data_IF_097453029543
#
_entry.id   IF_097453029543
#
_cell.length_a   1.000
_cell.length_b   1.000
_cell.length_c   1.000
_cell.angle_alpha   90.00
_cell.angle_beta   90.00
_cell.angle_gamma   90.00
#
_symmetry.space_group_name_H-M   'P 1'
#
loop_
_entity.id
_entity.type
_entity.pdbx_description
1 polymer ?
2 branched ?
3 non-polymer ?
4 water ?
#
# COMPACT_ATOMS: atom_id res chain seq x y z
C UNK A 3 5.70 -0.38 -13.87
N UNK A 4 4.62 -0.84 -13.26
CA UNK A 4 3.88 -0.02 -12.31
C UNK A 4 3.91 -0.74 -10.97
N UNK A 5 3.76 0.04 -9.91
CA UNK A 5 3.68 -0.50 -8.57
C UNK A 5 2.26 -0.14 -8.14
N UNK A 6 1.59 -1.05 -7.44
CA UNK A 6 0.25 -0.77 -6.97
C UNK A 6 0.37 -0.94 -5.47
N UNK A 7 -0.10 0.05 -4.74
CA UNK A 7 -0.02 0.05 -3.29
C UNK A 7 -1.36 0.40 -2.66
N UNK A 8 -1.56 -0.04 -1.43
CA UNK A 8 -2.80 0.25 -0.75
C UNK A 8 -2.52 0.40 0.73
N UNK A 9 -3.40 1.12 1.42
CA UNK A 9 -3.30 1.22 2.86
C UNK A 9 -4.49 0.45 3.42
N UNK A 10 -5.25 -0.18 2.51
CA UNK A 10 -6.43 -0.98 2.82
C UNK A 10 -7.69 -0.24 3.19
N UNK A 11 -7.62 1.08 3.34
CA UNK A 11 -8.83 1.77 3.72
C UNK A 11 -9.83 1.83 2.59
N UNK A 12 -11.10 1.85 2.98
CA UNK A 12 -12.22 1.91 2.07
C UNK A 12 -12.84 3.29 2.23
N UNK A 13 -12.99 3.98 1.11
CA UNK A 13 -13.51 5.33 1.14
C UNK A 13 -14.15 5.62 -0.21
N UNK A 14 -14.89 6.75 -0.30
CA UNK A 14 -15.55 7.16 -1.54
C UNK A 14 -14.47 7.53 -2.54
N UNK A 15 -14.82 7.49 -3.81
CA UNK A 15 -13.86 7.78 -4.87
C UNK A 15 -13.14 9.13 -4.73
N UNK A 16 -13.90 10.15 -4.37
CA UNK A 16 -13.35 11.47 -4.16
C UNK A 16 -12.14 11.43 -3.20
N UNK A 17 -12.25 10.60 -2.16
CA UNK A 17 -11.19 10.46 -1.16
C UNK A 17 -10.02 9.63 -1.65
N UNK A 18 -10.29 8.64 -2.50
CA UNK A 18 -9.24 7.81 -3.09
C UNK A 18 -8.37 8.70 -4.00
N UNK A 19 -9.00 9.55 -4.79
CA UNK A 19 -8.26 10.46 -5.65
C UNK A 19 -7.35 11.39 -4.85
N UNK A 20 -7.90 11.99 -3.79
CA UNK A 20 -7.17 12.91 -2.89
C UNK A 20 -5.99 12.16 -2.26
N UNK A 21 -6.23 10.94 -1.80
CA UNK A 21 -5.21 10.10 -1.20
C UNK A 21 -4.06 9.83 -2.17
N UNK A 22 -4.36 9.31 -3.35
CA UNK A 22 -3.30 9.00 -4.30
C UNK A 22 -2.53 10.23 -4.69
N UNK A 23 -3.21 11.37 -4.78
CA UNK A 23 -2.52 12.60 -5.15
C UNK A 23 -1.59 13.07 -4.03
N UNK A 24 -1.97 12.82 -2.77
CA UNK A 24 -1.13 13.19 -1.63
C UNK A 24 0.16 12.39 -1.66
N UNK A 25 0.06 11.15 -2.14
CA UNK A 25 1.22 10.26 -2.25
C UNK A 25 1.98 10.53 -3.54
N UNK A 26 1.46 11.44 -4.35
CA UNK A 26 2.06 11.79 -5.63
C UNK A 26 1.98 10.65 -6.63
N UNK A 27 0.86 9.93 -6.58
CA UNK A 27 0.60 8.83 -7.48
C UNK A 27 -0.78 9.08 -8.09
N UNK A 28 -1.41 8.05 -8.66
CA UNK A 28 -2.71 8.23 -9.27
C UNK A 28 -3.53 7.03 -8.85
N UNK A 29 -4.84 7.10 -9.05
CA UNK A 29 -5.68 5.98 -8.70
C UNK A 29 -5.32 4.87 -9.67
N UNK A 30 -5.25 3.65 -9.17
CA UNK A 30 -4.90 2.49 -9.99
C UNK A 30 -5.72 2.35 -11.27
N UNK A 31 -5.02 2.09 -12.38
CA UNK A 31 -5.64 1.91 -13.68
C UNK A 31 -5.00 0.70 -14.34
N UNK A 32 -5.77 -0.37 -14.55
CA UNK A 32 -5.18 -1.53 -15.21
C UNK A 32 -5.27 -1.29 -16.70
N UNK A 33 -4.14 -1.41 -17.39
CA UNK A 33 -4.09 -1.15 -18.83
C UNK A 33 -4.16 -2.46 -19.59
N UNK A 34 -4.10 -3.56 -18.86
CA UNK A 34 -4.18 -4.88 -19.47
C UNK A 34 -4.54 -5.89 -18.40
N UNK A 35 -4.76 -7.14 -18.79
CA UNK A 35 -5.15 -8.19 -17.87
C UNK A 35 -4.16 -8.46 -16.75
N UNK A 36 -2.88 -8.29 -17.06
CA UNK A 36 -1.77 -8.51 -16.13
C UNK A 36 -1.91 -7.52 -14.97
N UNK A 37 -2.04 -6.25 -15.33
CA UNK A 37 -2.20 -5.19 -14.34
C UNK A 37 -3.52 -5.35 -13.59
N UNK A 38 -4.54 -5.80 -14.29
CA UNK A 38 -5.83 -6.04 -13.66
C UNK A 38 -5.68 -7.10 -12.55
N UNK A 39 -4.96 -8.18 -12.84
CA UNK A 39 -4.76 -9.20 -11.84
C UNK A 39 -3.91 -8.69 -10.68
N UNK A 40 -2.88 -7.93 -11.01
CA UNK A 40 -1.99 -7.35 -10.01
C UNK A 40 -2.75 -6.44 -9.03
N UNK A 41 -3.68 -5.63 -9.55
CA UNK A 41 -4.49 -4.77 -8.69
C UNK A 41 -5.40 -5.64 -7.83
N UNK A 42 -5.96 -6.68 -8.45
CA UNK A 42 -6.86 -7.60 -7.75
C UNK A 42 -6.14 -8.23 -6.56
N UNK A 43 -4.90 -8.63 -6.77
CA UNK A 43 -4.12 -9.26 -5.71
C UNK A 43 -3.74 -8.31 -4.57
N UNK A 44 -3.49 -7.05 -4.88
CA UNK A 44 -3.12 -6.06 -3.86
C UNK A 44 -4.35 -5.68 -3.02
N UNK A 45 -5.46 -5.43 -3.70
CA UNK A 45 -6.69 -5.02 -3.02
C UNK A 45 -7.36 -6.13 -2.21
N UNK A 46 -7.40 -7.33 -2.77
CA UNK A 46 -8.04 -8.48 -2.10
C UNK A 46 -9.51 -8.28 -1.81
N UNK A 47 -10.08 -7.20 -2.32
CA UNK A 47 -11.49 -6.88 -2.12
C UNK A 47 -11.84 -5.85 -3.20
N UNK A 48 -13.09 -5.40 -3.23
CA UNK A 48 -13.50 -4.43 -4.24
C UNK A 48 -12.68 -3.15 -4.10
N UNK A 49 -12.18 -2.65 -5.22
CA UNK A 49 -11.37 -1.44 -5.17
C UNK A 49 -11.77 -0.56 -6.34
N UNK A 50 -11.63 0.75 -6.17
CA UNK A 50 -11.95 1.67 -7.24
C UNK A 50 -10.82 1.70 -8.25
N UNK A 51 -11.17 1.91 -9.51
CA UNK A 51 -10.14 2.06 -10.53
C UNK A 51 -10.23 3.52 -10.97
N UNK A 52 -9.14 4.04 -11.51
CA UNK A 52 -9.16 5.44 -11.94
C UNK A 52 -9.86 5.58 -13.28
N UNK A 53 -11.09 5.09 -13.35
CA UNK A 53 -11.87 5.13 -14.57
C UNK A 53 -13.30 5.54 -14.20
N UNK A 54 -13.85 6.54 -14.90
CA UNK A 54 -15.20 7.02 -14.64
C UNK A 54 -15.84 7.55 -15.92
N UNK A 55 -17.17 7.66 -15.92
CA UNK A 55 -17.90 8.24 -17.07
C UNK A 55 -18.66 9.45 -16.50
N UNK A 56 -17.97 10.19 -15.63
CA UNK A 56 -18.55 11.38 -15.02
C UNK A 56 -18.76 12.51 -16.03
N UNK A 57 -17.84 12.62 -16.99
CA UNK A 57 -17.94 13.67 -17.99
C UNK A 57 -19.08 13.41 -18.97
N UNK A 58 -19.02 12.26 -19.64
CA UNK A 58 -20.05 11.88 -20.61
C UNK A 58 -20.49 10.47 -20.29
N UNK A 59 -21.75 10.35 -19.86
CA UNK A 59 -22.38 9.09 -19.49
C UNK A 59 -22.23 7.98 -20.54
N UNK A 60 -21.64 6.87 -20.12
CA UNK A 60 -21.43 5.75 -21.02
C UNK A 60 -20.08 5.80 -21.71
N UNK A 61 -19.37 6.91 -21.55
CA UNK A 61 -18.05 7.01 -22.16
C UNK A 61 -17.02 7.04 -21.03
N UNK A 62 -16.58 5.87 -20.60
CA UNK A 62 -15.60 5.77 -19.54
C UNK A 62 -14.26 6.28 -19.98
N UNK A 63 -13.64 7.05 -19.10
CA UNK A 63 -12.34 7.64 -19.42
C UNK A 63 -11.41 7.52 -18.24
N UNK A 64 -10.11 7.43 -18.48
CA UNK A 64 -9.18 7.40 -17.35
C UNK A 64 -9.20 8.77 -16.69
N UNK A 65 -9.02 8.79 -15.38
CA UNK A 65 -9.00 10.07 -14.68
C UNK A 65 -7.85 10.95 -15.14
N UNK A 66 -6.82 10.30 -15.70
CA UNK A 66 -5.64 11.00 -16.20
C UNK A 66 -5.76 11.34 -17.68
N UNK A 67 -6.95 11.13 -18.25
CA UNK A 67 -7.22 11.45 -19.63
C UNK A 67 -7.30 10.25 -20.53
N UNK A 68 -8.06 10.37 -21.61
CA UNK A 68 -8.15 9.29 -22.57
C UNK A 68 -9.28 8.33 -22.36
N UNK A 69 -9.78 7.81 -23.48
CA UNK A 69 -10.87 6.86 -23.45
C UNK A 69 -10.35 5.48 -23.08
N UNK A 70 -11.20 4.75 -22.39
CA UNK A 70 -10.92 3.42 -21.92
C UNK A 70 -10.57 2.47 -23.06
N UNK A 71 -9.46 1.79 -22.93
CA UNK A 71 -9.07 0.83 -23.96
C UNK A 71 -9.40 -0.55 -23.40
N UNK A 72 -8.54 -1.09 -22.55
CA UNK A 72 -8.77 -2.39 -21.97
C UNK A 72 -9.88 -2.32 -20.93
N UNK A 73 -10.73 -3.34 -20.89
CA UNK A 73 -11.80 -3.41 -19.90
C UNK A 73 -12.06 -4.86 -19.52
N UNK A 74 -12.77 -5.06 -18.40
CA UNK A 74 -13.07 -6.41 -17.95
C UNK A 74 -14.42 -6.41 -17.28
N UNK A 75 -15.40 -5.83 -17.94
CA UNK A 75 -16.74 -5.74 -17.37
C UNK A 75 -17.39 -7.09 -17.13
N UNK A 76 -18.19 -7.11 -16.08
CA UNK A 76 -19.00 -8.25 -15.66
C UNK A 76 -20.14 -8.23 -16.70
N UNK A 77 -20.74 -9.37 -17.00
CA UNK A 77 -21.83 -9.38 -17.97
C UNK A 77 -22.94 -8.43 -17.53
N UNK A 78 -23.44 -7.68 -18.49
CA UNK A 78 -24.51 -6.70 -18.30
C UNK A 78 -24.06 -5.41 -17.61
N UNK A 79 -22.76 -5.22 -17.53
CA UNK A 79 -22.19 -4.01 -16.95
C UNK A 79 -21.43 -3.37 -18.10
N UNK A 80 -21.27 -2.04 -18.08
CA UNK A 80 -21.77 -1.09 -17.08
C UNK A 80 -23.25 -0.81 -17.29
N UNK A 81 -24.02 -0.73 -16.21
CA UNK A 81 -25.46 -0.52 -16.37
C UNK A 81 -25.99 0.78 -15.79
N UNK A 82 -25.10 1.66 -15.31
CA UNK A 82 -25.49 2.93 -14.71
C UNK A 82 -26.72 2.74 -13.84
N UNK A 83 -26.65 1.71 -13.00
CA UNK A 83 -27.78 1.36 -12.16
C UNK A 83 -28.41 2.44 -11.31
N UNK A 84 -29.75 2.38 -11.26
CA UNK A 84 -30.54 3.29 -10.46
C UNK A 84 -30.38 4.76 -10.75
N UNK A 85 -30.11 5.53 -9.71
CA UNK A 85 -29.91 6.96 -9.83
C UNK A 85 -28.65 7.28 -10.62
N UNK A 86 -27.79 6.27 -10.81
CA UNK A 86 -26.58 6.49 -11.56
C UNK A 86 -25.34 5.86 -10.95
N UNK A 87 -24.41 5.44 -11.81
CA UNK A 87 -23.16 4.83 -11.39
C UNK A 87 -22.09 5.32 -12.35
N UNK A 88 -21.19 6.16 -11.86
CA UNK A 88 -20.15 6.73 -12.71
C UNK A 88 -18.73 6.28 -12.38
N UNK A 89 -18.57 5.48 -11.34
CA UNK A 89 -17.25 4.99 -10.99
C UNK A 89 -17.14 3.51 -11.34
N UNK A 90 -15.93 2.99 -11.25
CA UNK A 90 -15.69 1.59 -11.59
C UNK A 90 -14.93 0.90 -10.48
N UNK A 91 -15.42 -0.27 -10.08
CA UNK A 91 -14.73 -1.06 -9.09
C UNK A 91 -14.31 -2.39 -9.69
N UNK A 92 -13.13 -2.85 -9.32
CA UNK A 92 -12.70 -4.18 -9.75
C UNK A 92 -13.21 -5.00 -8.56
N UNK A 93 -13.95 -6.07 -8.85
CA UNK A 93 -14.49 -6.89 -7.79
C UNK A 93 -13.52 -8.00 -7.42
N UNK A 94 -13.88 -8.76 -6.40
CA UNK A 94 -13.07 -9.85 -5.89
C UNK A 94 -12.51 -10.84 -6.91
N UNK A 95 -13.23 -11.10 -8.00
CA UNK A 95 -12.78 -12.03 -9.03
C UNK A 95 -12.11 -11.37 -10.23
N UNK A 96 -11.84 -10.07 -10.13
CA UNK A 96 -11.16 -9.35 -11.20
C UNK A 96 -12.05 -8.69 -12.22
N UNK A 97 -13.33 -9.03 -12.21
CA UNK A 97 -14.29 -8.45 -13.14
C UNK A 97 -14.62 -7.04 -12.66
N UNK A 98 -15.22 -6.24 -13.54
CA UNK A 98 -15.57 -4.86 -13.19
C UNK A 98 -17.06 -4.60 -13.13
N UNK A 99 -17.42 -3.67 -12.27
CA UNK A 99 -18.79 -3.23 -12.15
C UNK A 99 -18.77 -1.72 -11.95
N UNK A 100 -19.67 -1.00 -12.63
CA UNK A 100 -19.74 0.45 -12.40
C UNK A 100 -20.55 0.56 -11.14
N UNK A 101 -20.21 1.53 -10.31
CA UNK A 101 -20.83 1.69 -9.02
C UNK A 101 -20.87 3.18 -8.71
N UNK A 102 -21.66 3.58 -7.71
CA UNK A 102 -21.74 4.96 -7.32
C UNK A 102 -20.38 5.43 -6.82
N UNK A 103 -19.98 6.62 -7.23
CA UNK A 103 -18.72 7.20 -6.79
C UNK A 103 -18.74 7.52 -5.31
N UNK A 104 -19.94 7.54 -4.74
CA UNK A 104 -20.11 7.81 -3.33
C UNK A 104 -19.98 6.56 -2.46
N UNK A 105 -19.95 5.37 -3.06
CA UNK A 105 -19.81 4.12 -2.31
C UNK A 105 -18.38 4.02 -1.83
N UNK A 106 -18.13 3.27 -0.76
CA UNK A 106 -16.77 3.14 -0.25
C UNK A 106 -16.12 1.86 -0.64
N UNK A 107 -14.97 1.97 -1.29
CA UNK A 107 -14.23 0.78 -1.67
C UNK A 107 -12.76 1.03 -1.37
N UNK A 108 -11.96 -0.02 -1.52
CA UNK A 108 -10.54 0.05 -1.20
C UNK A 108 -9.78 0.97 -2.14
N UNK A 109 -8.86 1.72 -1.54
CA UNK A 109 -8.00 2.67 -2.23
C UNK A 109 -6.74 1.96 -2.70
N UNK A 110 -6.49 2.01 -4.00
CA UNK A 110 -5.28 1.41 -4.56
C UNK A 110 -4.72 2.51 -5.44
N UNK A 111 -3.45 2.86 -5.23
CA UNK A 111 -2.78 3.88 -6.01
C UNK A 111 -1.69 3.23 -6.81
N UNK A 112 -1.31 3.86 -7.91
CA UNK A 112 -0.25 3.33 -8.73
C UNK A 112 0.85 4.38 -8.85
N UNK A 113 2.06 3.88 -9.06
CA UNK A 113 3.23 4.71 -9.22
C UNK A 113 3.97 4.10 -10.40
N UNK A 114 4.55 4.95 -11.26
CA UNK A 114 5.28 4.44 -12.41
C UNK A 114 6.58 3.69 -12.04
N UNK B 3 -0.32 12.66 9.65
CA UNK B 3 0.97 13.21 9.26
C UNK B 3 1.82 12.22 8.44
N UNK B 4 1.37 10.96 8.40
CA UNK B 4 2.07 9.91 7.66
C UNK B 4 1.08 8.94 7.07
N UNK B 5 1.39 8.42 5.90
CA UNK B 5 0.55 7.42 5.27
C UNK B 5 1.48 6.21 5.16
N UNK B 6 0.92 5.01 5.35
CA UNK B 6 1.71 3.77 5.27
C UNK B 6 1.06 2.94 4.19
N UNK B 7 1.86 2.48 3.24
CA UNK B 7 1.32 1.69 2.14
C UNK B 7 2.14 0.43 1.91
N UNK B 8 1.52 -0.55 1.27
CA UNK B 8 2.18 -1.80 1.01
C UNK B 8 1.65 -2.38 -0.29
N UNK B 9 2.47 -3.18 -0.93
CA UNK B 9 2.05 -3.92 -2.13
C UNK B 9 1.98 -5.39 -1.69
N UNK B 10 2.10 -5.60 -0.38
CA UNK B 10 2.04 -6.92 0.27
C UNK B 10 3.18 -7.89 0.03
N UNK B 11 4.11 -7.55 -0.84
CA UNK B 11 5.20 -8.47 -1.13
C UNK B 11 6.23 -8.58 -0.03
N UNK B 12 6.79 -9.78 0.11
CA UNK B 12 7.80 -10.06 1.12
C UNK B 12 9.15 -10.08 0.44
N UNK B 13 10.14 -9.42 1.04
CA UNK B 13 11.46 -9.35 0.46
C UNK B 13 12.48 -8.97 1.52
N UNK B 14 13.78 -9.15 1.22
CA UNK B 14 14.88 -8.82 2.12
C UNK B 14 14.91 -7.30 2.31
N UNK B 15 15.46 -6.86 3.41
CA UNK B 15 15.50 -5.43 3.70
C UNK B 15 16.06 -4.54 2.61
N UNK B 16 17.10 -5.00 1.92
CA UNK B 16 17.70 -4.20 0.87
C UNK B 16 16.67 -3.90 -0.24
N UNK B 17 15.84 -4.88 -0.56
CA UNK B 17 14.81 -4.72 -1.59
C UNK B 17 13.71 -3.77 -1.10
N UNK B 18 13.41 -3.80 0.20
CA UNK B 18 12.40 -2.89 0.76
C UNK B 18 12.89 -1.43 0.63
N UNK B 19 14.13 -1.16 1.00
CA UNK B 19 14.72 0.19 0.88
C UNK B 19 14.64 0.66 -0.57
N UNK B 20 15.03 -0.20 -1.49
CA UNK B 20 15.01 0.11 -2.92
C UNK B 20 13.58 0.42 -3.38
N UNK B 21 12.63 -0.43 -2.99
CA UNK B 21 11.25 -0.22 -3.39
C UNK B 21 10.70 1.13 -2.90
N UNK B 22 10.82 1.39 -1.60
CA UNK B 22 10.32 2.64 -1.04
C UNK B 22 10.97 3.87 -1.66
N UNK B 23 12.27 3.79 -1.95
CA UNK B 23 12.95 4.95 -2.56
C UNK B 23 12.43 5.19 -3.97
N UNK B 24 12.11 4.12 -4.68
CA UNK B 24 11.58 4.25 -6.03
C UNK B 24 10.21 4.91 -6.01
N UNK B 25 9.47 4.69 -4.93
CA UNK B 25 8.13 5.27 -4.76
C UNK B 25 8.28 6.67 -4.18
N UNK B 26 9.51 7.03 -3.88
CA UNK B 26 9.86 8.31 -3.28
C UNK B 26 9.34 8.46 -1.85
N UNK B 27 9.33 7.35 -1.13
CA UNK B 27 8.91 7.39 0.27
C UNK B 27 10.09 6.81 1.03
N UNK B 28 9.86 6.41 2.27
CA UNK B 28 10.93 5.81 3.06
C UNK B 28 10.38 4.54 3.66
N UNK B 29 11.25 3.71 4.22
CA UNK B 29 10.79 2.48 4.86
C UNK B 29 10.07 2.92 6.13
N UNK B 30 8.90 2.33 6.40
CA UNK B 30 8.07 2.68 7.55
C UNK B 30 8.78 2.71 8.89
N UNK B 31 8.58 3.80 9.61
CA UNK B 31 9.17 3.97 10.92
C UNK B 31 8.10 4.48 11.87
N UNK B 32 7.74 3.70 12.89
CA UNK B 32 6.72 4.18 13.82
C UNK B 32 7.41 5.04 14.89
N UNK B 33 6.94 6.27 15.04
CA UNK B 33 7.49 7.22 15.98
C UNK B 33 6.74 7.19 17.29
N UNK B 34 5.70 6.36 17.35
CA UNK B 34 4.87 6.21 18.53
C UNK B 34 3.96 4.98 18.40
N UNK B 35 3.23 4.69 19.48
CA UNK B 35 2.33 3.54 19.55
C UNK B 35 1.24 3.59 18.49
N UNK B 36 0.78 4.79 18.17
CA UNK B 36 -0.27 4.97 17.17
C UNK B 36 0.24 4.56 15.79
N UNK B 37 1.36 5.13 15.39
CA UNK B 37 1.98 4.79 14.10
C UNK B 37 2.34 3.32 14.04
N UNK B 38 2.75 2.76 15.18
CA UNK B 38 3.11 1.35 15.23
C UNK B 38 1.89 0.50 14.87
N UNK B 39 0.75 0.81 15.47
CA UNK B 39 -0.48 0.08 15.21
C UNK B 39 -0.88 0.21 13.74
N UNK B 40 -0.73 1.41 13.20
CA UNK B 40 -1.06 1.71 11.81
C UNK B 40 -0.26 0.82 10.88
N UNK B 41 1.03 0.68 11.14
CA UNK B 41 1.89 -0.17 10.33
C UNK B 41 1.43 -1.61 10.43
N UNK B 42 1.17 -2.05 11.65
CA UNK B 42 0.73 -3.41 11.87
C UNK B 42 -0.55 -3.71 11.08
N UNK B 43 -1.48 -2.76 11.10
CA UNK B 43 -2.77 -2.86 10.43
C UNK B 43 -2.62 -2.98 8.93
N UNK B 44 -1.72 -2.18 8.36
CA UNK B 44 -1.48 -2.18 6.92
C UNK B 44 -0.76 -3.45 6.48
N UNK B 45 0.30 -3.83 7.17
CA UNK B 45 1.06 -5.02 6.80
C UNK B 45 0.31 -6.31 6.98
N UNK B 46 -0.39 -6.40 8.11
CA UNK B 46 -1.17 -7.57 8.49
C UNK B 46 -0.30 -8.77 8.88
N UNK B 47 0.94 -8.78 8.43
CA UNK B 47 1.87 -9.86 8.71
C UNK B 47 3.20 -9.20 9.08
N UNK B 48 4.24 -9.97 9.39
CA UNK B 48 5.52 -9.36 9.79
C UNK B 48 6.05 -8.40 8.73
N UNK B 49 6.56 -7.25 9.17
CA UNK B 49 7.07 -6.26 8.21
C UNK B 49 8.34 -5.62 8.71
N UNK B 50 9.23 -5.25 7.80
CA UNK B 50 10.45 -4.57 8.21
C UNK B 50 10.13 -3.12 8.58
N UNK B 51 10.90 -2.58 9.52
CA UNK B 51 10.80 -1.18 9.92
C UNK B 51 12.12 -0.51 9.47
N UNK B 52 12.12 0.80 9.23
CA UNK B 52 13.33 1.49 8.80
C UNK B 52 14.25 1.74 9.97
N UNK B 53 14.69 0.66 10.59
CA UNK B 53 15.54 0.75 11.79
C UNK B 53 16.55 -0.39 11.76
N UNK B 54 17.82 -0.07 11.98
CA UNK B 54 18.85 -1.10 11.96
C UNK B 54 19.99 -0.71 12.87
N UNK B 55 20.81 -1.68 13.26
CA UNK B 55 21.98 -1.37 14.06
C UNK B 55 23.19 -1.86 13.25
N UNK B 56 23.11 -1.70 11.93
CA UNK B 56 24.18 -2.13 11.03
C UNK B 56 25.48 -1.33 11.22
N UNK B 57 25.36 -0.07 11.60
CA UNK B 57 26.55 0.76 11.78
C UNK B 57 27.34 0.42 13.03
N UNK B 58 26.67 0.42 14.17
CA UNK B 58 27.31 0.08 15.42
C UNK B 58 26.35 -0.86 16.09
N UNK B 59 26.81 -2.09 16.24
CA UNK B 59 26.01 -3.13 16.83
C UNK B 59 25.39 -2.70 18.17
N UNK B 60 24.09 -2.88 18.28
CA UNK B 60 23.39 -2.50 19.49
C UNK B 60 22.87 -1.07 19.46
N UNK B 61 23.34 -0.24 18.53
CA UNK B 61 22.85 1.12 18.47
C UNK B 61 21.88 1.21 17.31
N UNK B 62 20.58 1.06 17.60
CA UNK B 62 19.60 1.14 16.54
C UNK B 62 19.39 2.56 16.10
N UNK B 63 19.44 2.76 14.79
CA UNK B 63 19.26 4.07 14.18
C UNK B 63 18.25 3.95 13.05
N UNK B 64 17.56 5.05 12.81
CA UNK B 64 16.59 5.12 11.75
C UNK B 64 17.36 5.23 10.45
N UNK B 65 16.84 4.62 9.39
CA UNK B 65 17.50 4.67 8.09
C UNK B 65 17.58 6.12 7.57
N UNK B 66 16.70 6.98 8.08
CA UNK B 66 16.67 8.38 7.68
C UNK B 66 17.56 9.23 8.60
N UNK B 67 18.10 8.59 9.64
CA UNK B 67 18.98 9.27 10.55
C UNK B 67 18.46 9.39 11.97
N UNK B 68 19.39 9.38 12.91
CA UNK B 68 19.02 9.52 14.30
C UNK B 68 18.91 8.22 15.05
N UNK B 69 19.15 8.31 16.36
CA UNK B 69 19.09 7.15 17.24
C UNK B 69 17.64 6.89 17.52
N UNK B 70 17.33 5.62 17.70
CA UNK B 70 15.97 5.20 17.97
C UNK B 70 15.41 5.90 19.22
N UNK B 71 14.20 6.42 19.11
CA UNK B 71 13.55 7.02 20.27
C UNK B 71 12.50 5.99 20.73
N UNK B 72 11.30 6.04 20.15
CA UNK B 72 10.25 5.10 20.52
C UNK B 72 10.62 3.67 20.11
N UNK B 73 10.29 2.70 20.94
CA UNK B 73 10.56 1.31 20.63
C UNK B 73 9.48 0.42 21.24
N UNK B 74 9.30 -0.76 20.67
CA UNK B 74 8.30 -1.68 21.16
C UNK B 74 8.82 -3.11 21.08
N UNK B 75 10.02 -3.32 21.59
CA UNK B 75 10.64 -4.63 21.56
C UNK B 75 9.84 -5.69 22.28
N UNK B 76 9.83 -6.87 21.69
CA UNK B 76 9.20 -8.04 22.27
C UNK B 76 10.16 -8.39 23.40
N UNK B 77 9.66 -9.03 24.46
CA UNK B 77 10.53 -9.39 25.59
C UNK B 77 11.77 -10.17 25.15
N UNK B 78 12.93 -9.78 25.69
CA UNK B 78 14.22 -10.41 25.41
C UNK B 78 14.78 -10.08 24.02
N UNK B 79 14.22 -9.05 23.40
CA UNK B 79 14.68 -8.57 22.11
C UNK B 79 15.07 -7.12 22.36
N UNK B 80 16.02 -6.60 21.58
CA UNK B 80 16.73 -7.28 20.50
C UNK B 80 17.80 -8.23 21.08
N UNK B 81 18.09 -9.32 20.37
CA UNK B 81 19.08 -10.28 20.87
C UNK B 81 20.23 -10.59 19.90
N UNK B 82 20.22 -9.98 18.72
CA UNK B 82 21.29 -10.19 17.73
C UNK B 82 21.57 -11.68 17.63
N UNK B 83 20.50 -12.47 17.60
CA UNK B 83 20.60 -13.92 17.57
C UNK B 83 21.42 -14.55 16.45
N UNK B 84 21.98 -15.72 16.74
CA UNK B 84 22.77 -16.47 15.78
C UNK B 84 23.95 -15.71 15.24
N UNK B 85 24.07 -15.74 13.91
CA UNK B 85 25.15 -15.07 13.23
C UNK B 85 24.99 -13.55 13.22
N UNK B 86 23.91 -13.05 13.80
CA UNK B 86 23.70 -11.61 13.85
C UNK B 86 22.36 -11.22 13.26
N UNK B 87 21.74 -10.21 13.87
CA UNK B 87 20.45 -9.70 13.45
C UNK B 87 20.55 -8.18 13.53
N UNK B 88 20.56 -7.53 12.38
CA UNK B 88 20.68 -6.07 12.36
C UNK B 88 19.47 -5.31 11.86
N UNK B 89 18.44 -6.05 11.47
CA UNK B 89 17.22 -5.41 11.00
C UNK B 89 16.14 -5.61 12.07
N UNK B 90 15.02 -4.92 11.90
CA UNK B 90 13.91 -4.97 12.83
C UNK B 90 12.60 -5.22 12.10
N UNK B 91 11.79 -6.14 12.64
CA UNK B 91 10.48 -6.40 12.08
C UNK B 91 9.43 -6.21 13.15
N UNK B 92 8.27 -5.75 12.71
CA UNK B 92 7.14 -5.58 13.61
C UNK B 92 6.43 -6.93 13.38
N UNK B 93 6.34 -7.72 14.43
CA UNK B 93 5.73 -9.03 14.34
C UNK B 93 4.28 -9.04 14.81
N UNK B 94 3.84 -10.16 15.38
CA UNK B 94 2.48 -10.30 15.88
C UNK B 94 2.26 -9.46 17.13
N UNK B 95 1.09 -8.84 17.18
CA UNK B 95 0.70 -7.96 18.28
C UNK B 95 1.47 -6.64 18.19
N UNK B 96 2.17 -6.43 17.07
CA UNK B 96 2.90 -5.18 16.89
C UNK B 96 4.20 -5.03 17.64
N UNK B 97 4.64 -6.10 18.30
CA UNK B 97 5.91 -6.09 19.04
C UNK B 97 7.04 -6.18 18.04
N UNK B 98 8.25 -5.83 18.45
CA UNK B 98 9.37 -5.86 17.53
C UNK B 98 10.34 -6.98 17.82
N UNK B 99 11.02 -7.43 16.78
CA UNK B 99 12.06 -8.44 16.94
C UNK B 99 13.15 -8.06 15.96
N UNK B 100 14.41 -8.10 16.39
CA UNK B 100 15.50 -7.84 15.46
C UNK B 100 15.67 -9.17 14.72
N UNK B 101 15.98 -9.08 13.44
CA UNK B 101 16.08 -10.24 12.57
C UNK B 101 17.12 -9.97 11.53
N UNK B 102 17.52 -11.03 10.86
CA UNK B 102 18.48 -10.94 9.78
C UNK B 102 17.92 -10.02 8.69
N UNK B 103 18.75 -9.14 8.17
CA UNK B 103 18.32 -8.26 7.11
C UNK B 103 18.12 -9.05 5.83
N UNK B 104 18.61 -10.28 5.81
CA UNK B 104 18.47 -11.13 4.64
C UNK B 104 17.12 -11.88 4.66
N UNK B 105 16.41 -11.83 5.78
CA UNK B 105 15.10 -12.49 5.91
C UNK B 105 14.07 -11.72 5.09
N UNK B 106 13.02 -12.42 4.67
CA UNK B 106 12.00 -11.80 3.86
C UNK B 106 10.79 -11.42 4.67
N UNK B 107 10.43 -10.15 4.61
CA UNK B 107 9.28 -9.64 5.35
C UNK B 107 8.54 -8.63 4.49
N UNK B 108 7.32 -8.31 4.88
CA UNK B 108 6.50 -7.39 4.12
C UNK B 108 7.06 -5.99 4.02
N UNK B 109 7.03 -5.44 2.82
CA UNK B 109 7.52 -4.08 2.58
C UNK B 109 6.38 -3.10 2.87
N UNK B 110 6.66 -2.10 3.71
CA UNK B 110 5.69 -1.07 4.05
C UNK B 110 6.46 0.24 3.91
N UNK B 111 5.95 1.16 3.09
CA UNK B 111 6.60 2.44 2.87
C UNK B 111 5.77 3.53 3.48
N UNK B 112 6.42 4.59 3.91
CA UNK B 112 5.71 5.71 4.53
C UNK B 112 5.92 6.97 3.72
N UNK B 113 4.89 7.83 3.75
CA UNK B 113 4.90 9.09 3.04
C UNK B 113 4.43 10.19 3.99
N UNK B 114 5.10 11.36 3.97
CA UNK B 114 4.74 12.48 4.84
C UNK B 114 3.47 13.16 4.33
N UNK B 115 2.56 13.44 5.26
CA UNK B 115 1.30 14.08 4.95
C UNK B 115 1.40 15.52 5.42
X LIG C 1 7.36 -20.99 11.51
X LIG C 1 7.73 -21.21 12.89
X LIG C 2 9.05 -20.95 13.24
X LIG C 2 9.08 -19.87 14.32
X LIG C 2 10.49 -19.67 14.85
X LIG C 2 11.09 -21.01 15.25
X LIG C 2 10.99 -22.01 14.10
X LIG C 2 11.48 -23.38 14.54
X LIG C 2 8.22 -20.24 15.39
X LIG C 2 10.42 -18.84 16.02
X LIG C 2 12.43 -20.84 15.64
X LIG C 2 9.62 -22.17 13.72
X LIG C 2 10.76 -23.74 15.74
X LIG C 3 11.19 -17.69 16.01
X LIG C 3 11.40 -17.25 17.45
X LIG C 3 10.11 -16.73 18.07
X LIG C 3 9.62 -15.60 17.20
X LIG C 3 9.36 -16.12 15.79
X LIG C 3 8.87 -15.02 14.85
X LIG C 3 12.40 -16.21 17.50
X LIG C 3 10.37 -16.26 19.39
X LIG C 3 8.42 -15.10 17.76
X LIG C 3 10.59 -16.65 15.23
X LIG C 3 9.82 -13.96 14.77
X LIG C 4 13.70 -16.63 17.73
X LIG C 4 14.36 -15.62 18.64
X LIG C 4 14.48 -14.27 17.91
X LIG C 4 15.19 -14.44 16.59
X LIG C 4 14.54 -15.54 15.76
X LIG C 4 15.35 -15.88 14.54
X LIG C 4 15.64 -16.10 19.02
X LIG C 4 15.19 -13.35 18.71
X LIG C 4 15.12 -13.22 15.88
X LIG C 4 14.41 -16.77 16.52
X LIG C 4 14.66 -16.78 13.71
X LIG C 5 11.05 -25.01 16.24
X LIG C 5 10.07 -25.31 17.36
X LIG C 5 10.31 -24.32 18.51
X LIG C 5 11.74 -24.49 19.01
X LIG C 5 12.74 -24.27 17.85
X LIG C 5 14.17 -24.62 18.24
X LIG C 5 10.25 -26.65 17.82
X LIG C 5 9.38 -24.56 19.59
X LIG C 5 11.99 -23.56 20.05
X LIG C 5 12.39 -25.12 16.72
X LIG C 5 14.23 -25.91 18.89
X LIG C 6 8.26 -23.71 19.63
X LIG C 6 7.63 -23.75 21.01
X LIG C 6 6.98 -25.11 21.27
X LIG C 6 6.01 -25.44 20.15
X LIG C 6 6.71 -25.36 18.81
X LIG C 6 5.74 -25.58 17.66
X LIG C 6 6.64 -22.74 21.08
X LIG C 6 6.28 -25.07 22.50
X LIG C 6 5.49 -26.74 20.35
X LIG C 6 7.30 -24.05 18.64
X LIG C 6 6.35 -25.30 16.41
X LIG D 1 -22.47 6.08 -15.59
X LIG E 1 -23.33 -1.48 -12.17
X LIG F 1 -23.63 9.77 -15.05
X LIG G 1 22.38 -6.40 15.71
X LIG H 1 15.89 -11.37 17.44
X LIG I 1 25.72 -6.41 13.70
#
# INVERSE_FOLDING_TARGET
SGKKFFVTNHERMPFSKVKALCSELRGTVAIPRNAEENKAIQEVAKTSAFLGITDEVTEGQFMYVTGGRLTYSNWKKDEPNDHGSGEDCVTIVDNGLWNDISCQASHTAVCEFPA
SGKKFFVTNHERMPFSKVKALCSELRGTVAIPRNAEENKAIQEVAKTSAFLGITDEVTEGQFMYVTGGRLTYSNWKKDEPNDHGSGEDCVTIVDNGLWNDISCQASHTAVCEFPA
NAG C4 O4
BMA C1 C2 C3 C4 C5 C6 O2 O3 O4 O5 O6
MAN C1 C2 C3 C4 C5 C6 O2 O3 O4 O5 O6
MAN C1 C2 C3 C4 C5 C6 O2 O3 O4 O5 O6
MAN C1 C2 C3 C4 C5 C6 O2 O3 O4 O5 O6
MAN C1 C2 C3 C4 C5 C6 O2 O3 O4 O5 O6
CA CA
CA CA
CA CA
CA CA
CA CA
CA CA
#
